data_IF_458415328749
#
_entry.id   IF_458415328749
#
_cell.length_a   1.000
_cell.length_b   1.000
_cell.length_c   1.000
_cell.angle_alpha   90.00
_cell.angle_beta   90.00
_cell.angle_gamma   90.00
#
_symmetry.space_group_name_H-M   'P 1'
#
loop_
_entity.id
_entity.type
_entity.pdbx_description
1 polymer ?
#
# COMPACT_ATOMS: atom_id res chain seq x y z
N UNK A 1 -0.19 -13.49 -12.01
CA UNK A 1 -0.42 -12.54 -10.50
C UNK A 1 0.19 -12.33 -8.97
N UNK A 2 0.13 -13.43 -9.11
CA UNK A 2 0.76 -13.75 -7.54
C UNK A 2 2.50 -13.41 -7.70
N UNK A 3 2.95 -13.70 -8.13
CA UNK A 3 4.46 -13.02 -8.28
C UNK A 3 4.45 -10.99 -8.16
N UNK A 4 3.44 -10.91 -8.60
CA UNK A 4 3.42 -9.23 -8.61
C UNK A 4 3.01 -8.98 -7.52
N UNK A 5 2.13 -9.61 -6.84
CA UNK A 5 1.27 -9.24 -5.66
C UNK A 5 2.17 -9.30 -5.03
N UNK A 6 3.00 -10.44 -4.77
CA UNK A 6 4.16 -10.73 -4.06
C UNK A 6 5.01 -9.60 -3.28
N UNK A 7 5.65 -9.24 -4.64
CA UNK A 7 5.80 -8.01 -4.52
C UNK A 7 5.66 -6.76 -4.05
N UNK A 8 4.14 -6.45 -4.47
CA UNK A 8 3.55 -5.20 -4.04
C UNK A 8 3.70 -5.41 -2.56
N UNK A 9 2.88 -6.84 -1.74
CA UNK A 9 3.30 -6.74 -0.64
C UNK A 9 4.56 -6.85 0.22
N UNK A 10 5.82 -7.21 -0.53
CA UNK A 10 6.77 -7.39 0.31
C UNK A 10 7.16 -5.07 -0.16
N UNK A 11 7.08 -4.57 -0.75
CA UNK A 11 7.23 -2.75 -0.79
C UNK A 11 6.35 -2.12 0.11
N UNK A 12 5.24 -2.94 0.34
CA UNK A 12 4.14 -2.21 1.42
C UNK A 12 4.72 -2.36 2.61
N UNK A 13 5.36 -3.88 3.31
CA UNK A 13 6.37 -3.84 4.45
C UNK A 13 7.45 -3.03 4.59
N UNK A 14 8.42 -3.00 3.33
CA UNK A 14 9.57 -1.95 2.94
C UNK A 14 9.13 -0.84 3.57
N UNK A 15 8.08 -0.34 2.78
CA UNK A 15 7.37 1.40 2.89
C UNK A 15 7.12 1.81 4.43
N UNK A 16 6.15 0.46 4.72
CA UNK A 16 5.95 0.85 6.55
C UNK A 16 7.06 0.83 7.49
N UNK A 17 8.14 -0.10 6.99
CA UNK A 17 9.37 0.10 7.80
C UNK A 17 9.76 1.59 7.61
N UNK A 18 10.43 2.09 6.24
CA UNK A 18 10.74 3.27 6.73
C UNK A 18 9.93 4.40 6.99
N UNK A 19 7.94 4.64 6.80
CA UNK A 19 7.74 5.08 7.62
C UNK A 19 7.71 5.23 8.97
N UNK A 20 7.87 4.43 9.64
CA UNK A 20 8.35 4.12 11.19
C UNK A 20 9.66 4.45 11.20
N UNK A 21 10.69 4.47 10.67
CA UNK A 21 11.89 5.11 10.58
C UNK A 21 11.70 6.57 10.78
N UNK A 22 11.17 6.86 9.96
CA UNK A 22 10.99 7.98 9.60
C UNK A 22 10.24 9.08 10.66
N UNK A 23 9.25 8.31 11.27
CA UNK A 23 8.68 9.38 12.97
C UNK A 23 9.27 8.73 13.32
N UNK A 24 10.47 7.99 13.58
CA UNK A 24 11.12 8.36 14.62
C UNK A 24 12.20 8.94 14.47
N UNK A 25 12.62 9.82 13.79
CA UNK A 25 13.55 10.67 13.27
C UNK A 25 12.85 12.20 13.66
N UNK A 26 11.70 12.15 12.99
CA UNK A 26 10.49 13.80 13.47
C UNK A 26 10.70 13.59 14.92
N UNK A 27 10.08 12.63 15.34
CA UNK A 27 9.92 13.09 16.87
C UNK A 27 11.14 13.44 17.88
N UNK A 28 12.27 12.90 17.20
CA UNK A 28 13.67 13.07 17.71
C UNK A 28 14.13 14.68 17.41
N UNK A 29 13.54 14.94 16.31
CA UNK A 29 13.81 16.12 15.64
C UNK A 29 13.02 17.38 16.45
N UNK A 30 11.85 17.44 16.53
CA UNK A 30 10.80 17.75 17.30
C UNK A 30 11.15 18.04 18.94
N UNK A 31 11.59 17.01 19.66
CA UNK A 31 11.82 17.02 20.70
C UNK A 31 13.35 18.06 21.10
N UNK A 32 14.35 17.97 20.20
CA UNK A 32 15.39 18.81 19.92
C UNK A 32 14.93 20.02 20.17
N UNK A 33 14.14 20.63 19.13
CA UNK A 33 13.69 22.15 18.42
C UNK A 33 12.68 22.35 20.20
N UNK A 34 12.30 21.67 20.90
CA UNK A 34 11.14 22.12 22.42
C UNK A 34 12.51 22.17 23.08
N UNK A 35 13.41 21.41 23.33
CA UNK A 35 14.98 21.37 24.03
C UNK A 35 15.63 23.19 24.16
N UNK A 36 15.88 23.35 22.62
CA UNK A 36 16.74 24.00 21.93
C UNK A 36 15.98 25.56 22.24
N UNK A 37 16.78 26.60 22.27
CA UNK A 37 16.11 28.06 21.99
C UNK A 37 16.12 28.39 20.54
N UNK A 38 14.72 28.89 20.45
CA UNK A 38 14.63 29.34 18.86
C UNK A 38 15.65 30.45 18.57
N UNK A 39 15.86 29.98 17.07
CA UNK A 39 17.33 31.24 16.60
C UNK A 39 18.48 30.60 17.18
N UNK A 40 18.81 29.09 18.15
CA UNK A 40 19.90 28.85 18.14
C UNK A 40 20.29 27.62 16.26
N UNK A 41 21.56 27.87 16.24
CA UNK A 41 22.09 26.68 15.05
C UNK A 41 21.56 25.37 15.43
N UNK A 42 21.27 25.09 16.61
CA UNK A 42 20.68 23.63 17.21
C UNK A 42 19.18 23.34 16.85
N UNK A 43 18.70 24.21 17.09
CA UNK A 43 16.82 24.26 16.58
C UNK A 43 16.65 24.43 15.00
N UNK A 44 17.63 25.29 14.54
CA UNK A 44 17.41 25.31 13.13
C UNK A 44 18.09 24.08 12.44
N UNK A 45 18.95 23.78 12.81
CA UNK A 45 19.58 22.01 12.27
C UNK A 45 18.34 21.50 11.98
N UNK A 46 17.71 21.24 13.78
CA UNK A 46 16.59 20.39 14.47
C UNK A 46 15.37 20.16 13.01
N UNK A 47 15.09 22.02 12.64
CA UNK A 47 14.01 22.04 11.80
C UNK A 47 14.15 21.83 10.42
N UNK A 48 15.34 21.72 9.93
CA UNK A 48 15.35 21.56 8.82
C UNK A 48 15.53 20.21 8.56
N UNK A 49 16.11 19.44 9.62
CA UNK A 49 15.91 18.03 9.18
C UNK A 49 14.24 17.62 9.74
N UNK A 50 13.87 18.15 10.40
CA UNK A 50 12.62 17.65 10.92
C UNK A 50 11.59 17.91 9.13
N UNK A 51 11.45 19.05 8.51
CA UNK A 51 10.81 19.70 7.80
C UNK A 51 10.96 18.32 6.17
N UNK A 52 12.68 18.23 6.22
CA UNK A 52 13.01 17.55 5.15
C UNK A 52 12.31 15.64 5.45
N UNK A 53 12.07 14.98 6.77
CA UNK A 53 11.81 13.97 6.83
C UNK A 53 10.47 13.96 6.85
N UNK A 54 9.62 15.19 7.59
CA UNK A 54 8.46 15.23 7.10
C UNK A 54 7.80 15.08 5.77
N UNK A 55 8.40 15.66 4.68
CA UNK A 55 8.19 15.49 3.06
C UNK A 55 8.31 14.11 2.67
N UNK A 56 10.00 13.31 3.25
CA UNK A 56 10.08 12.31 2.90
C UNK A 56 8.89 10.98 3.74
N UNK A 57 8.52 11.25 4.42
CA UNK A 57 7.35 10.50 5.63
C UNK A 57 5.89 11.01 4.30
N UNK A 58 5.75 11.62 3.85
CA UNK A 58 4.70 11.93 2.76
C UNK A 58 4.90 11.47 1.34
N UNK A 59 5.91 11.28 0.85
CA UNK A 59 6.42 10.80 0.21
C UNK A 59 6.02 9.25 -0.03
N UNK A 60 6.35 8.61 1.33
CA UNK A 60 5.68 6.74 1.49
C UNK A 60 4.44 6.91 1.48
N UNK A 61 4.21 7.70 2.12
CA UNK A 61 2.56 7.83 1.78
C UNK A 61 1.66 7.50 0.71
N UNK A 62 2.13 8.57 -0.06
CA UNK A 62 1.52 8.36 -1.51
C UNK A 62 1.88 7.07 -2.00
N UNK A 63 3.28 6.91 -2.19
CA UNK A 63 3.72 5.89 -2.98
C UNK A 63 3.37 3.99 -2.15
N UNK A 64 2.59 3.84 -0.75
CA UNK A 64 2.19 3.57 -0.36
C UNK A 64 0.22 3.15 -0.73
N UNK A 65 0.18 4.57 -1.05
CA UNK A 65 -1.43 4.22 -1.34
C UNK A 65 -1.64 4.03 -2.91
N UNK A 66 -0.51 4.44 -3.60
CA UNK A 66 -0.31 3.80 -4.97
C UNK A 66 -0.28 2.08 -4.99
N UNK A 67 0.13 2.27 -4.24
CA UNK A 67 1.06 0.16 -4.17
C UNK A 67 -0.58 -0.25 -3.58
N UNK A 68 -1.21 0.07 -2.61
CA UNK A 68 -2.43 -0.61 -2.43
C UNK A 68 -3.68 -0.14 -3.37
N UNK A 69 -3.97 0.72 -3.75
CA UNK A 69 -4.91 0.88 -5.11
C UNK A 69 -4.25 -0.41 -6.04
N UNK A 70 -2.81 -0.35 -6.32
CA UNK A 70 -3.29 -1.73 -7.76
C UNK A 70 -2.74 -3.10 -6.82
N UNK A 71 -2.92 -3.46 -5.77
CA UNK A 71 -3.19 -4.03 -5.10
C UNK A 71 -4.96 -4.99 -5.03
N UNK A 72 -5.67 -3.57 -4.59
CA UNK A 72 -7.15 -3.60 -4.66
C UNK A 72 -7.25 -4.12 -5.82
N UNK A 73 -7.07 -3.47 -7.38
CA UNK A 73 -7.08 -3.64 -8.43
C UNK A 73 -6.86 -4.91 -8.63
N UNK A 74 -5.78 -5.57 -8.24
CA UNK A 74 -5.59 -7.05 -8.62
C UNK A 74 -6.39 -8.13 -8.13
N UNK A 75 -7.05 -7.87 -6.89
CA UNK A 75 -7.75 -8.44 -6.06
C UNK A 75 -9.35 -8.25 -7.14
N UNK A 76 -9.39 -6.90 -6.99
CA UNK A 76 -11.29 -6.94 -7.89
C UNK A 76 -11.10 -7.87 -9.37
N UNK A 77 -10.27 -7.98 -9.76
CA UNK A 77 -9.75 -8.34 -11.02
C UNK A 77 -9.61 -10.10 -10.81
N UNK A 78 -9.16 -10.84 -9.84
CA UNK A 78 -8.91 -12.25 -9.41
C UNK A 78 -10.70 -12.71 -9.01
N UNK A 79 -10.93 -11.61 -8.51
CA UNK A 79 -13.00 -12.00 -8.40
C UNK A 79 -13.36 -11.92 -9.28
N UNK A 80 -13.05 -11.21 -10.29
CA UNK A 80 -14.14 -11.34 -11.76
C UNK A 80 -13.79 -11.95 -12.41
N UNK A 81 -12.40 -12.73 -12.43
CA UNK A 81 -11.71 -13.80 -13.35
C UNK A 81 -12.68 -14.64 -12.61
N UNK A 82 -13.29 -15.16 -11.43
CA UNK A 82 -13.58 -16.54 -10.88
C UNK A 82 -14.93 -16.53 -11.03
N UNK A 83 -15.50 -15.39 -10.93
CA UNK A 83 -16.81 -15.23 -11.46
C UNK A 83 -17.04 -15.45 -12.69
N UNK A 84 -16.50 -14.99 -13.54
CA UNK A 84 -16.91 -15.40 -15.14
C UNK A 84 -16.50 -17.28 -14.76
N UNK A 85 -15.64 -17.67 -14.54
CA UNK A 85 -15.28 -19.18 -14.60
C UNK A 85 -16.58 -19.56 -14.17
N UNK A 86 -17.06 -19.44 -13.15
CA UNK A 86 -18.47 -19.80 -12.04
C UNK A 86 -19.61 -19.75 -13.17
N UNK A 87 -19.32 -18.37 -14.05
CA UNK A 87 -20.61 -18.62 -14.66
C UNK A 87 -20.50 -19.23 -16.01
N UNK A 88 -19.59 -19.18 -16.79
CA UNK A 88 -18.93 -20.22 -17.42
C UNK A 88 -19.07 -22.18 -17.15
N UNK A 89 -18.78 -22.34 -16.44
CA UNK A 89 -19.39 -23.42 -15.48
C UNK A 89 -21.11 -23.99 -15.16
N UNK A 90 -21.39 -22.58 -15.33
CA UNK A 90 -23.23 -22.79 -14.58
C UNK A 90 -23.93 -23.08 -16.27
N UNK A 91 -23.41 -22.64 -17.06
CA UNK A 91 -24.24 -22.38 -18.50
C UNK A 91 -23.98 -23.43 -19.14
N UNK A 92 -22.56 -24.26 -18.76
CA UNK A 92 -21.99 -25.68 -19.82
C UNK A 92 -23.22 -26.59 -18.84
N UNK A 93 -23.29 -26.83 -17.45
CA UNK A 93 -23.35 -27.65 -17.09
C UNK A 93 -25.01 -27.52 -17.16
N UNK A 94 -25.99 -26.51 -17.56
CA UNK A 94 -27.26 -26.19 -17.52
C UNK A 94 -27.31 -26.89 -19.39
N UNK A 95 -26.31 -26.13 -19.93
CA UNK A 95 -26.56 -26.58 -21.47
C UNK A 95 -26.78 -28.39 -21.47
N UNK A 96 -25.38 -28.86 -20.97
CA UNK A 96 -25.06 -30.31 -20.95
C UNK A 96 -26.61 -31.43 -20.32
N UNK A 97 -26.99 -30.60 -19.11
CA UNK A 97 -28.55 -31.40 -18.94
C UNK A 97 -29.48 -31.35 -19.25
N UNK A 98 -29.72 -29.95 -20.21
CA UNK A 98 -30.76 -29.97 -21.03
C UNK A 98 -30.64 -30.68 -22.48
N UNK A 99 -29.28 -30.91 -23.04
CA UNK A 99 -29.56 -31.83 -23.87
C UNK A 99 -29.58 -33.47 -23.29
N UNK A 100 -29.24 -33.55 -22.29
CA UNK A 100 -28.86 -35.42 -21.28
C UNK A 100 -30.43 -35.75 -21.12
N UNK A 101 -31.36 -34.51 -21.11
CA UNK A 101 -32.96 -34.85 -20.36
C UNK A 101 -33.39 -35.35 -21.39
N UNK A 102 -34.00 -36.69 -20.74
CA UNK A 102 -34.86 -37.20 -21.69
C UNK A 102 -36.02 -37.12 -22.21
N UNK A 103 -36.34 -35.43 -22.42
CA UNK A 103 -37.81 -34.90 -22.50
C UNK A 103 -37.79 -34.22 -23.67
#
# INVERSE_FOLDING_TARGET
MEAIKRILQSDVRALNQSIVETQAVIDKCFNTMLDALPGTDEYRKAKVEHDHKSQEKWFYYGRLGAIEKMLKLISDKEEADILEEDIEAYNYFESVGAEELPF
#
